data_IF_826932089789
#
_entry.id   IF_826932089789
#
_cell.length_a   1.000
_cell.length_b   1.000
_cell.length_c   1.000
_cell.angle_alpha   90.00
_cell.angle_beta   90.00
_cell.angle_gamma   90.00
#
_symmetry.space_group_name_H-M   'P 1'
#
loop_
_entity.id
_entity.type
_entity.pdbx_description
1 polymer ?
#
# COMPACT_ATOMS: atom_id res chain seq x y z
N UNK A 1 -10.22 -5.71 -8.99
CA UNK A 1 -9.09 -5.82 -8.05
C UNK A 1 -8.16 -4.95 -7.48
N UNK A 2 -7.76 -4.72 -6.37
CA UNK A 2 -6.61 -3.76 -6.26
C UNK A 2 -5.95 -4.18 -5.79
N UNK A 3 -4.64 -3.76 -6.33
CA UNK A 3 -3.23 -3.82 -6.47
C UNK A 3 -2.52 -2.70 -5.18
N UNK A 4 -1.63 -3.33 -4.12
CA UNK A 4 -1.13 -2.05 -3.85
C UNK A 4 0.28 -2.53 -3.06
N UNK A 5 1.03 -2.04 -3.78
CA UNK A 5 2.89 -2.18 -3.55
C UNK A 5 3.56 -0.90 -2.73
N UNK A 6 4.46 -1.15 -2.43
CA UNK A 6 5.54 -0.05 -1.18
C UNK A 6 6.55 -1.22 -1.37
N UNK A 7 7.36 -0.42 -1.89
CA UNK A 7 8.86 -0.67 -1.83
C UNK A 7 10.10 0.60 -1.39
N UNK A 8 11.08 0.51 -0.52
CA UNK A 8 11.76 1.13 0.27
C UNK A 8 13.33 0.59 0.03
N UNK A 9 14.77 1.63 -0.38
CA UNK A 9 14.80 2.44 -0.84
C UNK A 9 14.26 2.72 -2.61
N UNK A 10 14.34 4.38 -3.23
CA UNK A 10 13.97 4.47 -4.55
C UNK A 10 15.40 4.55 -5.41
N UNK A 11 16.79 5.22 -4.77
CA UNK A 11 17.50 5.94 -5.72
C UNK A 11 17.81 4.70 -6.29
N UNK A 12 18.02 3.58 -6.19
CA UNK A 12 18.56 2.45 -7.01
C UNK A 12 17.99 1.58 -8.03
N UNK A 13 16.21 2.24 -7.83
CA UNK A 13 15.48 1.98 -8.93
C UNK A 13 14.64 3.17 -9.71
N UNK A 14 14.84 4.31 -9.20
CA UNK A 14 14.69 5.28 -10.08
C UNK A 14 14.30 6.55 -9.25
N UNK A 15 14.00 8.13 -10.34
CA UNK A 15 13.48 8.67 -9.97
C UNK A 15 11.62 8.95 -10.33
N UNK A 16 10.84 9.76 -10.27
CA UNK A 16 9.37 10.11 -10.55
C UNK A 16 9.33 10.43 -11.66
N UNK A 17 8.31 9.73 -12.61
CA UNK A 17 7.95 10.65 -13.86
C UNK A 17 6.82 11.73 -14.22
N UNK A 18 6.75 11.51 -15.57
CA UNK A 18 5.19 12.55 -15.51
C UNK A 18 4.15 11.15 -14.86
N UNK A 19 3.53 12.21 -14.45
CA UNK A 19 2.21 12.14 -13.67
C UNK A 19 1.72 11.13 -12.13
N UNK A 20 3.55 10.75 -11.84
CA UNK A 20 3.66 10.26 -10.59
C UNK A 20 3.40 11.61 -9.31
N UNK A 21 2.62 11.12 -8.19
CA UNK A 21 2.57 12.00 -6.88
C UNK A 21 3.98 11.52 -6.31
N UNK A 22 4.29 12.89 -6.22
CA UNK A 22 5.75 13.10 -5.09
C UNK A 22 5.26 14.12 -3.60
N UNK A 23 6.14 13.39 -2.90
CA UNK A 23 5.62 14.38 -1.94
C UNK A 23 6.68 15.59 -1.28
N UNK A 24 6.27 16.87 -0.54
CA UNK A 24 7.86 17.06 -1.10
C UNK A 24 9.30 17.28 -0.12
N UNK A 25 9.05 16.29 1.01
CA UNK A 25 10.07 16.04 1.64
C UNK A 25 11.16 14.73 0.82
N UNK A 26 10.39 14.11 -0.06
CA UNK A 26 10.89 13.39 -1.44
C UNK A 26 11.67 14.23 -2.10
N UNK A 27 10.75 15.55 -2.74
CA UNK A 27 11.79 16.57 -3.32
C UNK A 27 13.12 17.21 -2.89
N UNK A 28 12.74 17.13 -1.41
CA UNK A 28 14.06 17.89 -0.49
C UNK A 28 14.88 17.23 -0.09
N UNK A 29 14.54 15.71 -0.59
CA UNK A 29 15.86 14.67 -0.05
C UNK A 29 16.72 14.33 -1.12
N UNK A 30 18.08 14.52 -0.82
CA UNK A 30 19.30 14.41 -1.51
C UNK A 30 19.38 12.98 -2.52
N UNK A 31 20.12 12.68 -3.63
CA UNK A 31 20.15 11.29 -3.93
C UNK A 31 20.79 10.08 -2.99
N UNK A 32 21.51 10.63 -2.34
CA UNK A 32 22.19 9.88 -1.30
C UNK A 32 21.08 9.43 0.07
N UNK A 33 20.33 9.85 0.15
CA UNK A 33 19.21 10.07 1.49
C UNK A 33 18.42 9.06 1.24
N UNK A 34 17.72 8.97 -0.04
CA UNK A 34 17.16 8.17 -1.01
C UNK A 34 17.30 7.11 -1.81
N UNK A 35 19.12 6.78 -1.40
CA UNK A 35 19.54 5.36 -1.49
C UNK A 35 19.98 4.45 -0.21
N UNK A 36 20.84 3.35 -0.84
CA UNK A 36 21.04 2.56 0.35
C UNK A 36 22.26 3.39 1.00
N UNK A 37 22.87 2.97 2.66
CA UNK A 37 21.75 2.36 3.57
C UNK A 37 20.42 2.69 4.14
N UNK A 38 19.94 3.87 3.36
CA UNK A 38 18.85 4.65 4.06
C UNK A 38 17.15 4.01 3.73
N UNK A 39 17.12 2.54 3.98
CA UNK A 39 16.17 2.35 3.77
C UNK A 39 15.17 1.63 5.60
N UNK A 40 13.86 1.01 4.91
CA UNK A 40 12.91 0.82 6.08
C UNK A 40 12.00 -0.49 5.54
N UNK A 41 11.88 -1.51 6.79
CA UNK A 41 11.03 -2.29 6.57
C UNK A 41 9.58 -2.50 5.77
N UNK A 42 9.35 -2.37 5.09
CA UNK A 42 7.51 -1.64 4.54
C UNK A 42 6.16 -2.35 5.14
N UNK A 43 5.70 -1.83 5.61
CA UNK A 43 4.22 -2.34 5.71
C UNK A 43 2.67 -1.91 4.75
N UNK A 44 1.96 -2.40 4.45
CA UNK A 44 0.73 -1.80 3.73
C UNK A 44 -0.79 -2.43 4.93
N UNK A 45 -1.52 -1.14 4.61
CA UNK A 45 -2.75 -1.71 5.41
C UNK A 45 -3.61 -1.25 4.20
N UNK A 46 -4.75 -1.99 4.23
CA UNK A 46 -6.05 -1.18 3.15
C UNK A 46 -7.08 -1.54 4.13
N UNK A 47 -7.89 -0.15 4.53
CA UNK A 47 -9.02 -0.06 5.08
C UNK A 47 -10.19 0.66 4.88
N UNK A 48 -11.37 0.40 4.54
CA UNK A 48 -12.79 0.58 4.53
C UNK A 48 -12.73 1.89 5.43
N UNK A 49 -13.72 3.35 5.02
CA UNK A 49 -13.77 4.43 5.53
C UNK A 49 -15.65 4.48 5.95
N UNK A 50 -15.96 5.29 6.58
CA UNK A 50 -17.62 5.40 6.72
C UNK A 50 -18.39 6.32 5.39
N UNK A 51 -17.54 6.56 4.40
CA UNK A 51 -18.03 7.58 3.40
C UNK A 51 -19.10 6.64 1.92
N UNK A 52 -20.14 7.04 1.94
CA UNK A 52 -20.46 6.31 0.54
C UNK A 52 -20.40 7.36 -0.36
N UNK A 53 -20.67 8.72 0.23
CA UNK A 53 -20.75 9.91 -1.23
C UNK A 53 -19.74 11.26 -1.01
N UNK A 54 -19.09 11.59 -2.03
CA UNK A 54 -18.32 12.26 -2.57
C UNK A 54 -18.45 13.49 -1.03
N UNK A 55 -19.18 13.91 -1.12
CA UNK A 55 -19.08 15.15 0.38
C UNK A 55 -18.88 14.71 1.46
N UNK A 56 -19.27 13.21 1.69
CA UNK A 56 -18.27 12.71 2.99
C UNK A 56 -17.10 12.22 3.42
N UNK A 57 -16.48 12.49 2.12
CA UNK A 57 -14.76 12.11 2.40
C UNK A 57 -13.84 12.70 3.48
N UNK A 58 -14.19 13.79 3.24
CA UNK A 58 -13.51 14.84 4.17
C UNK A 58 -13.89 14.84 5.96
N UNK A 59 -15.15 14.26 5.80
CA UNK A 59 -15.41 13.54 7.72
C UNK A 59 -14.84 12.11 7.62
N UNK A 60 -15.39 11.36 7.12
CA UNK A 60 -15.19 10.12 6.94
C UNK A 60 -13.35 9.78 7.21
N UNK A 61 -12.84 11.28 6.42
CA UNK A 61 -11.34 10.31 6.78
C UNK A 61 -10.78 11.12 8.11
N UNK A 62 -11.33 11.49 8.75
CA UNK A 62 -10.92 12.16 10.16
C UNK A 62 -11.50 10.95 11.31
N UNK A 63 -12.52 10.09 10.68
CA UNK A 63 -13.29 9.03 11.61
C UNK A 63 -12.34 7.93 11.61
N UNK A 64 -13.30 6.89 12.52
CA UNK A 64 -12.04 5.66 12.74
C UNK A 64 -12.49 4.96 11.58
N UNK A 65 -11.57 4.12 10.81
CA UNK A 65 -12.04 3.12 9.83
C UNK A 65 -13.32 1.75 10.48
N UNK A 66 -13.85 1.59 9.30
CA UNK A 66 -15.26 0.67 9.73
C UNK A 66 -14.81 -0.84 9.51
N UNK A 67 -13.56 -0.60 8.82
CA UNK A 67 -13.49 -2.46 8.42
C UNK A 67 -11.92 -2.41 8.17
N UNK A 68 -11.15 -3.28 8.16
CA UNK A 68 -9.96 -3.40 8.05
C UNK A 68 -9.81 -4.82 6.92
N UNK A 69 -9.51 -4.25 5.70
CA UNK A 69 -9.82 -5.16 4.49
C UNK A 69 -8.22 -6.54 4.61
N UNK A 70 -7.33 -5.55 4.71
CA UNK A 70 -5.67 -6.69 4.26
C UNK A 70 -4.57 -6.03 4.75
N UNK A 71 -3.62 -6.64 5.28
CA UNK A 71 -2.55 -5.89 5.93
C UNK A 71 -1.63 -6.76 4.93
N UNK A 72 0.26 -6.35 4.47
CA UNK A 72 1.21 -6.89 3.95
C UNK A 72 1.97 -6.50 4.26
N UNK A 73 3.24 -7.24 4.65
CA UNK A 73 4.73 -7.07 5.47
C UNK A 73 5.42 -7.48 4.06
N UNK A 74 5.77 -8.88 3.77
CA UNK A 74 6.98 -8.88 2.64
C UNK A 74 6.60 -9.79 1.33
N UNK A 75 5.19 -9.22 1.33
CA UNK A 75 4.43 -9.99 0.10
C UNK A 75 4.73 -9.51 -1.68
N UNK A 76 5.83 -8.65 -1.62
CA UNK A 76 6.05 -8.41 -3.10
C UNK A 76 7.28 -9.12 -3.56
N UNK A 77 6.68 -9.84 -4.56
CA UNK A 77 7.23 -10.49 -5.93
C UNK A 77 7.36 -9.88 -7.15
N UNK A 78 7.11 -9.13 -6.98
CA UNK A 78 7.50 -8.32 -9.02
C UNK A 78 8.59 -7.30 -9.00
N UNK A 79 9.03 -6.67 -7.63
CA UNK A 79 10.79 -6.27 -7.85
C UNK A 79 11.69 -7.33 -6.94
N UNK A 80 12.94 -7.35 -7.68
CA UNK A 80 13.84 -8.56 -7.45
C UNK A 80 14.65 -7.49 -6.74
N UNK A 81 14.32 -7.52 -5.16
CA UNK A 81 15.23 -6.88 -4.18
C UNK A 81 15.88 -8.23 -3.70
N UNK A 82 17.69 -7.37 -3.99
CA UNK A 82 18.69 -7.76 -3.60
C UNK A 82 19.62 -6.67 -3.29
N UNK A 83 19.18 -5.26 -3.25
CA UNK A 83 19.94 -4.75 -1.78
C UNK A 83 20.07 -5.00 -0.61
N UNK A 84 18.84 -5.53 0.35
CA UNK A 84 18.70 -5.77 1.65
C UNK A 84 17.92 -7.22 1.68
N UNK A 85 17.51 -7.71 2.41
CA UNK A 85 16.36 -8.51 2.83
C UNK A 85 14.78 -8.23 2.23
N UNK A 86 14.27 -8.90 1.34
CA UNK A 86 13.30 -9.06 0.80
C UNK A 86 12.14 -8.57 2.05
N UNK A 87 11.38 -7.68 1.99
CA UNK A 87 10.93 -7.16 2.98
C UNK A 87 10.15 -5.69 2.76
N UNK A 88 9.56 -5.60 1.02
CA UNK A 88 8.68 -4.91 0.27
C UNK A 88 7.39 -5.84 0.32
N UNK A 89 6.33 -4.90 0.68
CA UNK A 89 4.83 -5.23 0.64
C UNK A 89 4.62 -5.42 -0.67
N UNK A 90 3.34 -6.07 -0.87
CA UNK A 90 2.44 -6.47 -2.01
C UNK A 90 1.29 -6.98 -1.22
N UNK A 91 0.23 -6.21 -1.60
CA UNK A 91 -0.96 -6.97 -1.68
C UNK A 91 -2.38 -6.81 -2.70
N UNK A 92 -3.14 -7.87 -2.70
CA UNK A 92 -4.01 -8.07 -3.82
C UNK A 92 -5.19 -8.23 -3.13
N UNK A 93 -6.32 -7.33 -2.91
CA UNK A 93 -7.96 -7.84 -3.00
C UNK A 93 -8.41 -7.80 -4.02
N UNK A 94 -8.98 -8.80 -3.83
CA UNK A 94 -9.93 -9.62 -5.39
C UNK A 94 -10.85 -10.49 -4.83
N UNK A 95 -11.93 -10.19 -5.49
CA UNK A 95 -12.76 -11.74 -5.52
C UNK A 95 -11.90 -13.24 -5.85
N UNK A 96 -12.39 -13.95 -5.38
CA UNK A 96 -12.02 -15.72 -6.21
C UNK A 96 -12.68 -15.57 -7.45
N UNK A 97 -11.24 -15.76 -8.39
CA UNK A 97 -11.43 -15.62 -9.96
C UNK A 97 -10.03 -16.91 -10.24
N UNK A 98 -10.71 -18.43 -11.18
CA UNK A 98 -11.84 -18.41 -11.09
C UNK A 98 -11.76 -19.26 -9.55
N UNK A 99 -13.67 -19.08 -8.68
CA UNK A 99 -13.80 -19.92 -7.38
C UNK A 99 -13.47 -21.23 -7.38
N UNK A 100 -12.78 -21.84 -6.48
CA UNK A 100 -12.65 -23.10 -6.15
C UNK A 100 -13.50 -24.28 -6.02
N UNK A 101 -15.12 -23.42 -6.09
CA UNK A 101 -16.09 -24.13 -6.33
C UNK A 101 -17.42 -23.39 -6.53
N UNK A 102 -18.64 -23.56 -6.81
CA UNK A 102 -19.44 -22.46 -7.09
C UNK A 102 -20.18 -22.10 -5.59
N UNK A 103 -19.83 -22.97 -4.37
CA UNK A 103 -20.31 -22.19 -3.08
C UNK A 103 -19.66 -21.30 -2.62
N UNK A 104 -18.06 -21.17 -2.96
CA UNK A 104 -17.49 -19.77 -3.01
C UNK A 104 -17.87 -18.48 -3.26
N UNK A 105 -18.72 -18.30 -4.30
CA UNK A 105 -19.73 -17.33 -5.01
C UNK A 105 -20.92 -17.16 -3.60
N UNK A 106 -21.05 -18.11 -2.85
CA UNK A 106 -22.65 -17.87 -1.66
C UNK A 106 -21.80 -17.05 -0.56
N UNK A 107 -20.59 -17.24 -0.21
CA UNK A 107 -20.52 -16.32 0.91
C UNK A 107 -18.56 -16.02 0.50
N UNK A 108 -18.88 -15.24 -0.35
CA UNK A 108 -17.64 -14.16 -0.82
C UNK A 108 -17.58 -13.35 0.70
N UNK A 109 -15.99 -14.12 1.41
CA UNK A 109 -15.50 -12.99 2.66
C UNK A 109 -15.80 -11.33 2.03
N UNK A 110 -16.75 -10.46 2.76
CA UNK A 110 -16.51 -9.46 2.82
C UNK A 110 -15.38 -8.40 2.48
N UNK A 111 -14.36 -8.74 2.95
CA UNK A 111 -13.15 -7.82 3.09
C UNK A 111 -12.06 -7.50 1.51
N UNK A 112 -12.79 -8.71 0.70
CA UNK A 112 -12.98 -8.66 -0.26
C UNK A 112 -13.41 -7.83 -1.69
N UNK A 113 -14.77 -7.53 -1.10
CA UNK A 113 -15.78 -6.39 -1.78
C UNK A 113 -15.33 -4.93 -2.02
N UNK A 114 -14.53 -4.96 -3.07
CA UNK A 114 -14.68 -3.47 -3.16
C UNK A 114 -15.97 -2.76 -3.94
N UNK A 115 -16.67 -2.44 -3.35
CA UNK A 115 -17.86 -2.01 -3.46
C UNK A 115 -17.62 -0.27 -3.38
N UNK A 116 -18.99 0.56 -3.80
CA UNK A 116 -18.68 1.76 -3.84
C UNK A 116 -18.60 2.51 -1.82
N UNK A 117 -17.56 3.46 -1.94
CA UNK A 117 -17.33 3.77 -0.58
C UNK A 117 -16.13 4.34 -0.72
N UNK A 118 -15.36 4.83 0.62
CA UNK A 118 -13.85 5.08 0.33
C UNK A 118 -12.96 4.48 1.03
N UNK A 119 -11.89 4.15 0.83
CA UNK A 119 -10.52 3.52 1.28
C UNK A 119 -9.45 4.16 1.65
N UNK A 120 -9.00 3.71 2.41
CA UNK A 120 -7.71 4.36 3.22
C UNK A 120 -6.61 3.37 3.03
N UNK A 121 -5.32 3.71 2.35
CA UNK A 121 -4.09 3.19 2.22
C UNK A 121 -3.10 3.38 3.02
N UNK A 122 -2.71 2.53 3.97
CA UNK A 122 -1.63 3.23 4.76
C UNK A 122 -0.62 2.76 4.73
N UNK A 123 0.47 3.69 4.06
CA UNK A 123 1.75 3.08 3.81
C UNK A 123 2.76 3.40 5.10
N UNK A 124 2.93 2.29 5.79
CA UNK A 124 4.19 2.55 7.43
C UNK A 124 5.09 1.57 6.64
N UNK A 125 5.39 0.95 8.11
CA UNK A 125 6.41 0.28 8.77
C UNK A 125 6.40 -0.77 9.30
N UNK A 126 7.24 -2.04 9.47
CA UNK A 126 6.92 -2.86 10.25
C UNK A 126 7.31 -2.94 11.87
N UNK A 127 8.37 -1.76 11.80
CA UNK A 127 9.33 -1.23 12.98
C UNK A 127 8.61 -0.60 13.53
N UNK A 128 8.15 -0.13 14.95
CA UNK A 128 8.28 0.92 15.76
C UNK A 128 9.26 1.66 16.28
N UNK A 129 8.75 3.11 15.88
CA UNK A 129 9.38 4.39 16.00
C UNK A 129 9.70 5.05 14.67
N UNK A 130 11.11 5.78 15.36
CA UNK A 130 11.50 6.59 13.79
C UNK A 130 12.51 5.73 12.74
N UNK A 131 12.06 5.86 11.78
CA UNK A 131 12.50 5.40 10.68
C UNK A 131 13.26 6.81 9.68
N UNK A 132 14.02 5.79 8.91
CA UNK A 132 14.33 7.10 8.02
C UNK A 132 14.69 6.16 6.40
N UNK A 133 14.38 6.86 5.21
CA UNK A 133 14.57 6.31 4.00
C UNK A 133 13.40 7.04 3.34
N UNK A 134 13.64 6.52 1.58
CA UNK A 134 12.63 6.79 1.05
C UNK A 134 12.05 5.86 0.67
N UNK A 135 10.62 6.27 0.00
CA UNK A 135 9.65 4.55 -0.81
C UNK A 135 8.45 5.28 -1.53
N UNK A 136 8.76 4.18 -2.45
CA UNK A 136 7.43 4.63 -3.78
C UNK A 136 6.68 3.57 -3.55
N UNK A 137 5.05 3.85 -3.77
CA UNK A 137 3.96 3.49 -3.84
C UNK A 137 3.16 3.18 -5.20
N UNK A 138 2.58 2.22 -5.24
CA UNK A 138 1.91 1.75 -6.53
C UNK A 138 0.41 1.41 -5.80
N UNK A 139 -0.68 2.22 -6.32
CA UNK A 139 -1.83 1.44 -6.78
C UNK A 139 -2.71 1.57 -7.92
N UNK A 140 -3.59 0.05 -8.15
CA UNK A 140 -4.12 -0.17 -9.41
C UNK A 140 -4.91 -1.18 -9.26
#
# INVERSE_FOLDING_TARGET
EMGVRMISPTGEIGEPGDGDLVSDAFKAATPEEKSMPHWFDTWIRVERMSAIMPDQIAKAAKAKPIQKLNDDDDGDDTYKEERHNKYNSLTRIKIPNPPKSFDDLKNIDTKKLLVRGLYRISFTTYKSGEVKGSFVASVG
#
